data_IF_357440122038
#
_entry.id   IF_357440122038
#
_cell.length_a   1.000
_cell.length_b   1.000
_cell.length_c   1.000
_cell.angle_alpha   90.00
_cell.angle_beta   90.00
_cell.angle_gamma   90.00
#
_symmetry.space_group_name_H-M   'P 1'
#
loop_
_entity.id
_entity.type
_entity.pdbx_description
1 polymer ?
#
# COMPACT_ATOMS: atom_id res chain seq x y z
N UNK A 1 -21.35 91.49 -11.85
CA UNK A 1 -21.47 90.51 -10.44
C UNK A 1 -19.90 90.08 -10.52
N UNK A 2 -18.76 91.00 -9.84
CA UNK A 2 -17.99 89.72 -9.74
C UNK A 2 -17.74 88.67 -8.45
N UNK A 3 -17.34 87.32 -9.17
CA UNK A 3 -17.25 86.86 -7.95
C UNK A 3 -15.88 87.02 -7.27
N UNK A 4 -15.94 86.75 -5.89
CA UNK A 4 -14.48 87.28 -5.21
C UNK A 4 -13.85 85.87 -4.66
N UNK A 5 -13.58 85.49 -5.85
CA UNK A 5 -12.25 84.41 -5.43
C UNK A 5 -11.22 84.10 -4.68
N UNK A 6 -11.14 85.19 -3.83
CA UNK A 6 -10.22 85.71 -2.52
C UNK A 6 -10.44 84.99 -0.95
N UNK A 7 -12.06 84.33 -0.91
CA UNK A 7 -11.97 83.76 0.40
C UNK A 7 -11.73 82.19 0.34
N UNK A 8 -11.31 81.40 -0.53
CA UNK A 8 -10.79 79.94 -0.59
C UNK A 8 -10.31 79.59 1.06
N UNK A 9 -11.27 79.35 1.95
CA UNK A 9 -10.01 78.49 3.05
C UNK A 9 -9.67 78.03 3.06
N UNK A 10 -8.13 77.91 2.92
CA UNK A 10 -6.99 76.81 2.23
C UNK A 10 -6.90 75.94 3.54
N UNK A 11 -6.97 76.60 4.28
CA UNK A 11 -6.53 75.31 6.08
C UNK A 11 -7.65 74.65 5.77
N UNK A 12 -9.56 74.65 5.36
CA UNK A 12 -10.27 73.62 5.38
C UNK A 12 -10.31 72.74 4.65
N UNK A 13 -9.62 73.07 3.06
CA UNK A 13 -9.35 72.55 1.92
C UNK A 13 -8.67 71.33 2.54
N UNK A 14 -7.25 72.20 3.25
CA UNK A 14 -6.31 70.94 3.36
C UNK A 14 -6.54 69.59 4.38
N UNK A 15 -7.51 70.30 5.69
CA UNK A 15 -8.24 69.15 6.12
C UNK A 15 -9.18 68.58 5.96
N UNK A 16 -9.71 68.63 4.86
CA UNK A 16 -10.48 67.86 4.27
C UNK A 16 -10.25 67.06 3.44
N UNK A 17 -9.26 67.08 2.38
CA UNK A 17 -8.19 66.47 1.71
C UNK A 17 -6.96 65.40 3.13
N UNK A 18 -6.95 65.67 4.35
CA UNK A 18 -6.09 64.99 5.42
C UNK A 18 -7.10 64.16 5.63
N UNK A 19 -8.49 64.67 5.49
CA UNK A 19 -9.44 63.72 6.36
C UNK A 19 -9.92 62.52 5.11
N UNK A 20 -9.93 62.90 4.07
CA UNK A 20 -9.94 61.85 2.91
C UNK A 20 -9.23 60.89 2.91
N UNK A 21 -7.61 61.08 3.11
CA UNK A 21 -7.16 60.66 2.55
C UNK A 21 -6.42 59.60 4.07
N UNK A 22 -6.99 59.91 5.12
CA UNK A 22 -6.94 59.08 6.19
C UNK A 22 -8.05 57.39 5.66
N UNK A 23 -8.93 58.29 5.47
CA UNK A 23 -10.36 57.06 5.49
C UNK A 23 -9.60 56.03 4.06
N UNK A 24 -8.82 56.79 3.28
CA UNK A 24 -7.83 55.61 2.29
C UNK A 24 -7.06 55.16 2.65
N UNK A 25 -6.37 55.45 3.45
CA UNK A 25 -4.88 54.53 4.30
C UNK A 25 -5.95 53.46 5.21
N UNK A 26 -6.64 54.14 5.90
CA UNK A 26 -7.89 53.21 6.65
C UNK A 26 -8.36 51.92 6.12
N UNK A 27 -9.20 52.52 4.85
CA UNK A 27 -9.22 50.86 4.18
C UNK A 27 -8.52 50.39 3.31
N UNK A 28 -7.53 50.76 2.45
CA UNK A 28 -6.35 50.45 2.12
C UNK A 28 -5.72 49.25 3.26
N UNK A 29 -5.63 49.62 4.56
CA UNK A 29 -4.73 48.58 5.53
C UNK A 29 -5.67 47.48 5.54
N UNK A 30 -6.60 47.99 6.01
CA UNK A 30 -8.23 46.79 6.35
C UNK A 30 -8.37 45.91 4.93
N UNK A 31 -8.07 45.99 3.79
CA UNK A 31 -8.27 45.75 2.83
C UNK A 31 -6.99 44.49 2.80
N UNK A 32 -6.03 45.38 2.63
CA UNK A 32 -4.72 44.39 2.95
C UNK A 32 -4.75 43.19 4.24
N UNK A 33 -4.97 43.70 5.45
CA UNK A 33 -5.18 43.00 6.04
C UNK A 33 -5.99 41.74 6.01
N UNK A 34 -7.12 42.01 5.25
CA UNK A 34 -7.75 40.49 4.88
C UNK A 34 -7.73 40.21 3.90
N UNK A 35 -6.60 40.43 2.58
CA UNK A 35 -6.14 39.65 1.88
C UNK A 35 -4.48 39.29 2.68
N UNK A 36 -4.33 39.89 3.39
CA UNK A 36 -3.26 39.12 4.16
C UNK A 36 -3.41 37.47 4.90
N UNK A 37 -4.47 37.67 5.58
CA UNK A 37 -5.33 36.47 6.33
C UNK A 37 -5.89 35.31 5.43
N UNK A 38 -6.55 35.78 4.26
CA UNK A 38 -7.08 34.93 2.97
C UNK A 38 -5.86 34.25 2.33
N UNK A 39 -4.67 35.19 2.16
CA UNK A 39 -3.25 34.46 1.58
C UNK A 39 -2.55 33.23 2.50
N UNK A 40 -2.66 34.02 3.60
CA UNK A 40 -2.01 32.87 4.82
C UNK A 40 -2.61 31.55 4.91
N UNK A 41 -4.55 31.77 4.98
CA UNK A 41 -4.98 30.44 5.00
C UNK A 41 -5.23 29.48 3.37
N UNK A 42 -4.88 30.38 2.56
CA UNK A 42 -4.64 29.51 1.16
C UNK A 42 -3.32 28.58 1.33
N UNK A 43 -2.50 29.27 2.08
CA UNK A 43 -1.28 28.41 1.71
C UNK A 43 -0.61 27.58 2.98
N UNK A 44 -1.39 27.75 4.32
CA UNK A 44 -1.81 26.29 5.18
C UNK A 44 -2.69 25.04 4.48
N UNK A 45 -3.32 25.98 3.66
CA UNK A 45 -4.11 24.48 2.88
C UNK A 45 -3.23 24.27 1.83
N UNK A 46 -2.76 24.93 0.85
CA UNK A 46 -1.80 24.18 -0.22
C UNK A 46 -0.67 23.20 0.70
N UNK A 47 -0.06 23.68 1.72
CA UNK A 47 0.81 22.46 2.54
C UNK A 47 0.01 21.82 3.15
N UNK A 48 -1.22 22.14 4.10
CA UNK A 48 -1.95 20.51 4.38
C UNK A 48 -2.37 19.50 3.14
N UNK A 49 -2.35 19.91 1.80
CA UNK A 49 -3.06 19.41 0.74
C UNK A 49 -1.44 18.57 0.28
N UNK A 50 -0.57 19.12 0.10
CA UNK A 50 0.83 18.47 0.16
C UNK A 50 1.64 17.75 0.99
N UNK A 51 0.99 17.98 2.00
CA UNK A 51 1.22 16.96 3.22
C UNK A 51 0.15 15.66 2.38
N UNK A 52 -1.01 15.38 2.60
CA UNK A 52 -1.58 14.31 2.49
C UNK A 52 -1.03 14.02 0.94
N UNK A 53 -1.00 14.77 0.34
CA UNK A 53 -0.25 13.46 -1.15
C UNK A 53 1.03 12.70 -1.08
N UNK A 54 1.88 13.54 -0.51
CA UNK A 54 2.94 12.92 0.01
C UNK A 54 2.61 11.71 0.92
N UNK A 55 1.71 11.55 1.83
CA UNK A 55 1.47 10.37 2.54
C UNK A 55 0.58 8.99 1.92
N UNK A 56 -0.48 10.25 0.98
CA UNK A 56 -0.84 8.84 0.18
C UNK A 56 -0.02 8.11 -0.90
N UNK A 57 1.37 8.88 -1.60
CA UNK A 57 2.12 8.58 -2.31
C UNK A 57 3.22 7.40 -1.73
N UNK A 58 3.32 8.21 -0.32
CA UNK A 58 4.35 7.01 0.35
C UNK A 58 3.93 5.83 0.36
N UNK A 59 2.46 5.60 0.57
CA UNK A 59 1.56 4.40 1.50
C UNK A 59 1.33 3.88 -0.14
N UNK A 60 1.45 3.85 -0.88
CA UNK A 60 1.08 3.80 -2.32
C UNK A 60 2.16 3.27 -2.99
N UNK A 61 3.86 3.70 -2.88
CA UNK A 61 4.75 2.85 -3.20
C UNK A 61 5.13 1.46 -2.11
N UNK A 62 4.83 1.66 -0.83
CA UNK A 62 5.48 0.85 0.22
C UNK A 62 4.16 -0.72 -0.54
N UNK A 63 3.05 -0.44 -1.01
CA UNK A 63 1.66 -1.16 -1.08
C UNK A 63 2.41 -1.86 -2.74
N UNK A 64 2.82 -1.45 -3.42
CA UNK A 64 3.20 -1.12 -4.60
C UNK A 64 4.57 -2.21 -4.66
N UNK A 65 5.81 -2.35 -3.59
CA UNK A 65 6.76 -2.74 -3.26
C UNK A 65 6.49 -4.13 -3.43
N UNK A 66 5.32 -4.15 -2.01
CA UNK A 66 5.23 -5.27 -1.55
C UNK A 66 4.05 -6.49 -2.28
N UNK A 67 3.08 -5.62 -3.39
CA UNK A 67 2.71 -6.32 -4.11
C UNK A 67 3.97 -7.09 -5.20
N UNK A 68 4.45 -6.23 -5.86
CA UNK A 68 5.53 -6.64 -6.84
C UNK A 68 6.56 -7.52 -6.14
N UNK A 69 6.52 -7.61 -4.84
CA UNK A 69 7.71 -8.85 -4.76
C UNK A 69 7.02 -10.07 -4.54
N UNK A 70 5.36 -10.45 -5.12
CA UNK A 70 4.34 -11.76 -5.01
C UNK A 70 4.40 -12.03 -6.45
N UNK A 71 5.53 -13.13 -7.39
CA UNK A 71 5.28 -12.67 -8.35
C UNK A 71 4.81 -14.29 -8.58
N UNK A 72 4.15 -14.73 -9.22
CA UNK A 72 2.98 -15.95 -9.89
C UNK A 72 4.23 -16.44 -11.11
N UNK A 73 4.63 -15.89 -11.40
CA UNK A 73 5.65 -16.46 -12.18
C UNK A 73 6.93 -17.38 -11.64
N UNK A 74 7.19 -16.57 -10.88
CA UNK A 74 8.35 -17.37 -9.76
C UNK A 74 8.06 -18.41 -9.22
N UNK A 75 6.66 -18.52 -8.61
CA UNK A 75 5.78 -19.77 -7.86
C UNK A 75 5.58 -20.79 -9.02
N UNK A 76 5.85 -20.53 -9.83
CA UNK A 76 5.52 -21.42 -11.35
C UNK A 76 6.96 -22.48 -11.42
N UNK A 77 8.07 -21.68 -12.10
CA UNK A 77 9.11 -21.74 -12.19
C UNK A 77 9.75 -22.96 -11.25
N UNK A 78 9.74 -21.96 -9.67
CA UNK A 78 10.45 -23.20 -8.91
C UNK A 78 9.55 -24.98 -8.85
N UNK A 79 8.05 -24.41 -9.20
CA UNK A 79 7.80 -25.80 -9.05
C UNK A 79 8.19 -26.45 -9.75
N UNK A 80 8.40 -26.44 -11.01
CA UNK A 80 8.93 -27.20 -12.24
C UNK A 80 10.70 -27.63 -11.95
N UNK A 81 11.19 -26.95 -11.03
CA UNK A 81 12.71 -27.09 -11.01
C UNK A 81 12.44 -28.04 -9.13
N UNK A 82 11.30 -27.90 -8.55
CA UNK A 82 11.11 -28.63 -7.28
C UNK A 82 10.93 -30.61 -8.14
N UNK A 83 9.78 -30.19 -8.79
CA UNK A 83 8.90 -31.87 -9.43
C UNK A 83 10.79 -32.10 -10.11
N UNK A 84 11.48 -31.56 -11.31
CA UNK A 84 12.45 -32.03 -11.79
C UNK A 84 13.74 -32.49 -10.95
N UNK A 85 13.77 -32.28 -9.90
CA UNK A 85 14.38 -32.27 -8.85
C UNK A 85 16.11 -31.40 -8.67
N UNK A 86 16.06 -29.95 -9.68
CA UNK A 86 16.50 -29.13 -10.12
C UNK A 86 16.90 -28.21 -9.67
N UNK A 87 17.43 -28.27 -8.50
CA UNK A 87 18.05 -27.56 -7.67
C UNK A 87 19.55 -27.04 -7.82
N UNK A 88 19.63 -25.36 -7.81
CA UNK A 88 21.07 -25.37 -8.03
C UNK A 88 21.40 -24.41 -6.50
N UNK A 89 22.89 -24.05 -6.71
CA UNK A 89 23.35 -23.26 -5.52
C UNK A 89 22.74 -22.20 -5.45
N UNK A 90 22.93 -21.21 -6.54
CA UNK A 90 21.92 -20.26 -7.13
C UNK A 90 20.48 -19.51 -7.08
N UNK A 91 19.77 -21.24 -7.51
CA UNK A 91 17.97 -21.06 -6.73
C UNK A 91 17.95 -21.32 -5.07
N UNK A 92 19.19 -21.61 -4.26
CA UNK A 92 19.25 -21.72 -3.06
C UNK A 92 19.41 -20.37 -2.66
N UNK A 93 20.51 -19.48 -2.77
CA UNK A 93 20.68 -18.25 -2.15
C UNK A 93 19.29 -17.15 -3.16
N UNK A 94 18.58 -17.59 -3.81
CA UNK A 94 17.45 -16.98 -4.34
C UNK A 94 16.31 -17.00 -3.37
N UNK A 95 15.93 -18.26 -3.30
CA UNK A 95 15.32 -18.64 -1.80
C UNK A 95 15.34 -17.99 -0.65
N UNK A 96 16.95 -17.73 -0.03
CA UNK A 96 17.07 -17.41 1.01
C UNK A 96 16.74 -15.98 0.63
N UNK A 97 16.98 -15.10 -0.13
CA UNK A 97 16.64 -13.75 -0.70
C UNK A 97 15.46 -13.42 -0.93
N UNK A 98 14.53 -14.60 -1.34
CA UNK A 98 12.85 -14.30 -1.10
C UNK A 98 12.09 -14.59 0.10
N UNK A 99 12.55 -15.09 1.19
CA UNK A 99 12.69 -15.32 2.51
C UNK A 99 12.74 -13.80 3.20
N UNK A 100 14.38 -13.51 2.96
CA UNK A 100 14.81 -12.10 3.61
C UNK A 100 13.46 -11.27 3.56
N UNK A 101 13.57 -10.88 1.94
CA UNK A 101 12.31 -9.69 1.68
C UNK A 101 11.00 -10.21 1.90
N UNK A 102 10.43 -11.50 2.22
CA UNK A 102 9.08 -11.12 3.15
C UNK A 102 9.00 -11.18 4.33
N UNK A 103 9.99 -10.99 4.93
CA UNK A 103 10.19 -10.73 6.37
C UNK A 103 10.27 -9.42 6.18
N UNK A 104 10.85 -8.46 5.61
CA UNK A 104 10.96 -7.19 5.78
C UNK A 104 9.92 -6.48 5.37
N UNK A 105 8.54 -7.05 4.29
CA UNK A 105 7.90 -6.80 3.57
C UNK A 105 6.32 -7.44 4.68
N UNK A 106 6.83 -7.96 5.57
CA UNK A 106 5.54 -8.22 6.43
C UNK A 106 5.80 -6.96 7.51
N UNK A 107 6.91 -6.56 7.71
CA UNK A 107 7.47 -5.76 8.71
C UNK A 107 6.82 -4.00 8.53
N UNK A 108 7.25 -3.97 6.84
CA UNK A 108 6.67 -2.74 6.35
C UNK A 108 5.25 -2.64 6.27
N UNK A 109 4.52 -3.77 5.88
CA UNK A 109 3.15 -4.32 6.04
C UNK A 109 2.27 -3.94 7.05
N UNK A 110 3.28 -4.16 8.19
CA UNK A 110 2.54 -3.93 9.63
C UNK A 110 2.43 -2.81 9.90
N UNK A 111 3.46 -1.96 9.57
CA UNK A 111 3.86 -0.36 9.66
C UNK A 111 2.60 0.01 9.13
N UNK A 112 2.16 0.11 8.06
CA UNK A 112 1.34 0.58 7.63
C UNK A 112 -0.08 0.30 7.81
N UNK A 113 -0.60 -1.03 8.28
CA UNK A 113 -1.88 -1.68 9.39
C UNK A 113 -1.91 -1.26 10.57
N UNK A 114 -0.97 -0.49 11.12
CA UNK A 114 -0.91 0.37 12.45
C UNK A 114 -1.32 1.87 11.97
N UNK A 115 -0.79 1.89 10.79
CA UNK A 115 -1.13 3.83 10.56
C UNK A 115 -2.10 4.07 9.95
N UNK A 116 -2.88 3.33 9.37
CA UNK A 116 -4.16 3.46 8.80
C UNK A 116 -5.08 2.68 9.23
N UNK A 117 -4.66 2.18 10.62
CA UNK A 117 -6.02 1.66 11.29
C UNK A 117 -7.48 2.04 11.20
N UNK A 118 -7.27 3.46 11.57
CA UNK A 118 -8.40 4.17 11.61
C UNK A 118 -9.31 4.72 10.12
N UNK A 119 -8.52 4.00 8.88
CA UNK A 119 -9.20 4.81 7.43
C UNK A 119 -9.28 3.28 6.85
N UNK A 120 -10.91 3.03 7.03
CA UNK A 120 -11.61 1.93 6.51
C UNK A 120 -11.21 1.19 4.87
N UNK A 121 -10.92 2.46 4.13
CA UNK A 121 -10.55 2.37 2.61
C UNK A 121 -9.41 1.85 2.31
N UNK A 122 -8.32 2.40 2.92
CA UNK A 122 -6.94 1.83 2.88
C UNK A 122 -6.69 0.77 4.05
N UNK A 123 -7.40 0.27 4.81
CA UNK A 123 -7.70 -0.88 5.73
C UNK A 123 -7.86 -2.09 4.76
N UNK A 124 -9.20 -1.54 4.19
CA UNK A 124 -9.31 -3.16 3.04
C UNK A 124 -8.31 -3.28 2.25
N UNK A 125 -7.67 -2.22 1.59
CA UNK A 125 -6.47 -2.71 -0.07
C UNK A 125 -5.13 -3.13 1.08
N UNK A 126 -5.29 -2.80 2.38
CA UNK A 126 -4.02 -3.93 3.14
C UNK A 126 -4.16 -4.94 3.63
N UNK A 127 -5.48 -5.27 3.91
CA UNK A 127 -5.61 -6.32 4.49
C UNK A 127 -6.15 -7.20 3.35
N UNK A 128 -6.27 -6.97 2.22
CA UNK A 128 -5.91 -8.17 0.62
C UNK A 128 -4.94 -8.22 0.22
N UNK A 129 -3.84 -6.89 0.53
CA UNK A 129 -2.52 -7.33 0.16
C UNK A 129 -1.53 -8.25 1.63
N UNK A 130 -2.31 -8.16 2.60
CA UNK A 130 -1.87 -8.67 3.69
C UNK A 130 -2.35 -10.28 3.34
N UNK A 131 -3.30 -10.31 3.37
CA UNK A 131 -3.56 -12.14 2.71
C UNK A 131 -3.19 -13.00 1.57
N UNK A 132 -2.95 -11.91 0.35
CA UNK A 132 -1.89 -12.58 -0.44
C UNK A 132 -0.64 -13.17 0.16
N UNK A 133 0.40 -11.68 1.25
CA UNK A 133 1.28 -12.28 0.88
C UNK A 133 1.52 -12.88 2.21
N UNK A 134 0.68 -13.31 3.40
CA UNK A 134 0.27 -14.63 4.11
C UNK A 134 0.89 -15.70 3.36
N UNK A 135 -0.20 -16.36 2.21
CA UNK A 135 -0.05 -17.20 1.50
C UNK A 135 1.45 -17.14 0.68
N UNK A 136 1.81 -16.53 -0.08
CA UNK A 136 2.64 -16.11 -0.43
C UNK A 136 3.90 -16.68 0.44
N UNK A 137 4.40 -15.83 1.52
CA UNK A 137 5.45 -16.58 2.66
C UNK A 137 5.13 -17.73 3.08
N UNK A 138 3.91 -18.18 3.12
CA UNK A 138 4.03 -19.98 3.47
C UNK A 138 4.51 -20.82 2.24
N UNK A 139 3.80 -20.48 1.48
CA UNK A 139 5.01 -20.84 0.21
C UNK A 139 6.39 -20.91 0.16
N UNK A 140 6.85 -20.07 0.26
CA UNK A 140 8.29 -19.34 0.39
C UNK A 140 9.14 -20.43 1.63
N UNK A 141 8.40 -20.61 2.69
CA UNK A 141 8.54 -21.09 4.02
C UNK A 141 9.15 -22.41 3.48
N UNK A 142 8.05 -22.82 3.08
CA UNK A 142 7.90 -24.86 2.38
C UNK A 142 8.87 -24.57 1.63
N UNK A 143 8.98 -24.03 0.92
CA UNK A 143 9.97 -24.40 -0.13
C UNK A 143 11.35 -24.64 0.20
N UNK A 144 11.51 -23.51 1.23
CA UNK A 144 13.03 -22.90 1.99
C UNK A 144 13.42 -24.79 2.62
N UNK A 145 12.16 -25.34 3.43
CA UNK A 145 12.40 -26.03 4.21
C UNK A 145 12.94 -27.19 3.19
N UNK A 146 12.07 -27.37 2.20
CA UNK A 146 12.44 -28.80 0.88
C UNK A 146 13.42 -28.31 0.66
N UNK A 147 13.98 -27.50 0.06
CA UNK A 147 15.54 -27.05 -0.06
C UNK A 147 16.54 -27.58 0.30
N UNK A 148 16.32 -27.46 1.41
CA UNK A 148 17.38 -27.30 2.66
C UNK A 148 17.56 -29.11 3.29
N UNK A 149 16.46 -29.67 2.78
CA UNK A 149 16.16 -31.05 2.95
C UNK A 149 17.39 -31.78 1.70
N UNK A 150 17.12 -31.58 0.31
CA UNK A 150 17.85 -31.91 -0.14
C UNK A 150 19.30 -31.63 -0.16
N UNK A 151 19.78 -30.53 0.56
CA UNK A 151 21.17 -30.42 0.95
C UNK A 151 22.00 -31.41 2.16
N UNK A 152 21.04 -32.18 2.57
CA UNK A 152 21.55 -33.26 3.75
C UNK A 152 20.80 -32.82 5.37
N UNK A 153 20.24 -31.74 5.32
CA UNK A 153 20.02 -31.48 6.31
C UNK A 153 18.48 -32.49 6.74
N UNK A 154 18.28 -32.90 8.08
CA UNK A 154 17.43 -34.13 8.31
C UNK A 154 16.50 -32.88 9.19
N UNK A 155 15.00 -32.96 8.22
CA UNK A 155 13.92 -32.49 8.63
C UNK A 155 13.25 -32.86 10.13
N UNK A 156 13.06 -31.95 11.07
CA UNK A 156 12.06 -33.15 12.01
C UNK A 156 11.07 -33.83 11.46
N UNK A 157 10.93 -34.51 11.70
CA UNK A 157 9.40 -35.13 11.83
C UNK A 157 8.35 -34.43 12.18
N UNK A 158 8.33 -33.36 13.27
CA UNK A 158 7.61 -32.33 13.96
C UNK A 158 7.47 -30.93 12.69
N UNK A 159 8.51 -30.54 11.90
CA UNK A 159 8.45 -29.83 10.83
C UNK A 159 7.81 -29.90 9.42
N UNK A 160 8.15 -31.35 9.15
CA UNK A 160 7.29 -31.73 7.56
C UNK A 160 5.81 -31.89 8.30
N UNK A 161 5.53 -32.39 9.32
CA UNK A 161 4.17 -32.86 9.78
C UNK A 161 3.49 -31.28 9.47
N UNK A 162 3.73 -30.76 10.34
CA UNK A 162 3.90 -28.94 10.33
C UNK A 162 3.45 -28.49 8.86
N UNK A 163 4.14 -28.71 8.41
CA UNK A 163 4.34 -28.16 7.04
C UNK A 163 3.17 -28.88 6.04
N UNK A 164 3.55 -30.33 6.00
CA UNK A 164 2.21 -30.85 5.20
C UNK A 164 0.77 -30.08 5.50
N UNK A 165 0.46 -29.58 7.02
CA UNK A 165 -0.78 -29.68 7.94
C UNK A 165 -0.78 -27.89 7.04
N UNK A 166 -0.18 -26.83 7.21
CA UNK A 166 0.18 -25.78 6.76
C UNK A 166 -0.37 -25.82 5.11
N UNK A 167 0.10 -26.71 4.09
CA UNK A 167 -0.11 -26.53 2.59
C UNK A 167 -1.83 -26.85 2.73
N UNK A 168 -1.98 -28.40 3.05
CA UNK A 168 -3.15 -28.70 3.53
C UNK A 168 -4.62 -27.23 3.63
N UNK A 169 -4.00 -27.43 4.53
CA UNK A 169 -5.39 -25.91 4.98
C UNK A 169 -5.54 -24.35 3.85
N UNK A 170 -4.00 -24.39 3.33
CA UNK A 170 -3.98 -23.19 2.88
C UNK A 170 -4.69 -23.54 1.60
N UNK A 171 -4.18 -24.87 0.76
CA UNK A 171 -4.84 -24.99 -0.55
C UNK A 171 -6.39 -25.29 -0.26
N UNK A 172 -6.61 -25.89 0.28
CA UNK A 172 -8.11 -25.92 1.13
C UNK A 172 -9.06 -24.84 1.17
N UNK A 173 -8.82 -23.77 1.57
CA UNK A 173 -9.03 -22.64 1.57
C UNK A 173 -9.21 -21.79 0.81
N UNK A 174 -8.20 -21.85 -0.03
CA UNK A 174 -8.16 -20.96 -1.27
C UNK A 174 -8.52 -21.76 -2.81
N UNK A 175 -8.22 -23.30 -2.45
CA UNK A 175 -8.99 -23.78 -3.84
C UNK A 175 -9.75 -24.96 -3.31
N UNK A 176 -10.88 -24.96 -2.97
CA UNK A 176 -11.58 -26.24 -2.65
C UNK A 176 -11.84 -27.49 -3.65
N UNK A 177 -11.39 -26.83 -4.72
CA UNK A 177 -11.56 -28.09 -5.94
C UNK A 177 -10.30 -29.39 -5.87
N UNK A 178 -9.37 -28.69 -5.43
CA UNK A 178 -8.31 -30.07 -5.58
C UNK A 178 -8.68 -30.65 -4.12
N UNK A 179 -9.07 -30.62 -3.31
CA UNK A 179 -9.89 -31.04 -1.92
C UNK A 179 -9.18 -32.81 -2.41
N UNK A 180 -9.70 -33.02 -3.20
CA UNK A 180 -9.65 -34.77 -3.81
C UNK A 180 -8.01 -35.01 -4.06
N UNK A 181 -7.46 -34.41 -5.13
CA UNK A 181 -5.82 -34.65 -5.40
C UNK A 181 -5.50 -34.56 -3.70
N UNK A 182 -5.58 -33.47 -2.97
CA UNK A 182 -4.99 -33.55 -1.79
C UNK A 182 -5.27 -34.52 -0.74
N UNK A 183 -6.56 -35.40 -0.65
CA UNK A 183 -6.79 -35.94 -0.06
C UNK A 183 -6.62 -36.99 -0.29
N UNK A 184 -6.38 -37.77 -1.76
CA UNK A 184 -5.60 -38.69 -2.57
C UNK A 184 -4.22 -38.80 -1.70
N UNK A 185 -2.90 -37.74 -2.13
CA UNK A 185 -1.55 -37.47 -1.51
C UNK A 185 -1.52 -37.80 -0.13
N UNK A 186 -2.55 -37.32 0.68
CA UNK A 186 -2.60 -37.35 2.01
C UNK A 186 -2.23 -38.93 2.45
N UNK A 187 -4.04 -39.71 1.86
CA UNK A 187 -3.88 -41.21 1.50
C UNK A 187 -2.77 -42.13 1.05
N UNK A 188 -2.20 -42.20 0.25
CA UNK A 188 -1.10 -43.05 -0.18
C UNK A 188 -0.33 -43.52 1.18
N UNK A 189 0.53 -44.43 0.85
CA UNK A 189 1.29 -45.25 1.69
C UNK A 189 3.04 -44.90 1.22
N UNK A 190 3.11 -43.44 0.78
CA UNK A 190 4.60 -42.74 0.49
C UNK A 190 4.96 -42.55 1.88
N UNK A 191 6.16 -42.20 1.77
CA UNK A 191 6.83 -42.11 3.39
C UNK A 191 6.36 -40.03 3.27
N UNK A 192 6.57 -39.93 4.39
CA UNK A 192 5.73 -38.44 4.85
C UNK A 192 7.00 -37.19 3.93
N UNK A 193 7.75 -37.78 3.56
CA UNK A 193 8.42 -36.51 2.35
C UNK A 193 8.46 -36.71 1.38
N UNK A 194 8.12 -37.71 0.50
CA UNK A 194 7.38 -38.08 -0.74
C UNK A 194 5.75 -37.22 -0.60
N UNK A 195 5.31 -37.53 0.45
CA UNK A 195 3.76 -36.77 0.49
C UNK A 195 3.80 -34.84 0.95
N UNK A 196 4.83 -34.93 1.03
CA UNK A 196 5.32 -33.32 1.31
C UNK A 196 5.45 -32.72 -0.12
N UNK A 197 6.44 -33.35 -1.16
CA UNK A 197 6.89 -33.00 -2.55
C UNK A 197 5.59 -32.93 -3.07
N UNK A 198 4.89 -34.18 -3.15
CA UNK A 198 3.68 -33.91 -3.80
C UNK A 198 2.55 -33.08 -3.45
N UNK A 199 2.32 -33.00 -2.25
CA UNK A 199 1.21 -31.61 -1.91
C UNK A 199 2.30 -30.40 -2.33
N UNK A 200 3.65 -30.20 -2.05
CA UNK A 200 4.22 -28.39 -2.62
C UNK A 200 3.65 -28.61 -4.00
N UNK A 201 3.52 -29.49 -4.57
CA UNK A 201 3.46 -29.29 -6.43
C UNK A 201 1.87 -28.67 -6.54
N UNK A 202 0.94 -29.61 -5.90
CA UNK A 202 -0.56 -28.58 -5.51
C UNK A 202 -0.76 -27.36 -5.23
N UNK A 203 0.42 -27.39 -4.24
CA UNK A 203 0.15 -25.95 -3.45
C UNK A 203 0.71 -24.82 -4.21
N UNK A 204 2.22 -25.52 -5.25
CA UNK A 204 2.75 -23.95 -6.08
C UNK A 204 1.39 -23.66 -7.16
N UNK A 205 0.79 -24.88 -7.38
CA UNK A 205 -0.11 -24.30 -8.31
C UNK A 205 -1.57 -23.58 -8.21
N UNK A 206 -1.68 -24.24 -6.88
CA UNK A 206 -2.94 -23.01 -6.07
C UNK A 206 -2.61 -21.77 -5.89
N UNK A 207 -1.55 -21.78 -5.02
CA UNK A 207 -0.94 -20.38 -4.80
C UNK A 207 -0.16 -19.34 -6.03
N UNK A 208 0.10 -19.58 -7.40
CA UNK A 208 0.26 -19.43 -8.58
C UNK A 208 -1.03 -18.63 -8.76
N UNK A 209 -2.39 -19.42 -9.63
CA UNK A 209 -3.79 -19.27 -9.68
C UNK A 209 -4.11 -18.34 -9.13
N UNK A 210 -3.95 -18.56 -7.05
CA UNK A 210 -4.12 -17.85 -6.40
C UNK A 210 -4.11 -16.35 -6.79
N UNK A 211 -2.69 -16.14 -6.38
CA UNK A 211 -1.66 -14.71 -6.62
C UNK A 211 -2.14 -14.04 -7.78
N UNK A 212 -2.66 -14.84 -9.45
CA UNK A 212 -3.04 -14.44 -10.47
C UNK A 212 -4.59 -13.87 -10.17
N UNK A 213 -5.02 -14.46 -9.38
CA UNK A 213 -6.47 -13.75 -9.60
C UNK A 213 -6.73 -12.62 -8.22
N UNK A 214 -6.11 -12.95 -7.16
CA UNK A 214 -6.28 -11.83 -6.65
C UNK A 214 -5.28 -10.36 -6.42
N UNK A 215 -4.36 -10.37 -7.54
CA UNK A 215 -3.87 -9.65 -8.27
C UNK A 215 -4.37 -8.46 -8.90
N UNK A 216 -5.75 -9.03 -9.70
CA UNK A 216 -6.51 -8.19 -10.58
C UNK A 216 -7.41 -7.54 -9.65
N UNK A 217 -7.91 -8.36 -8.62
CA UNK A 217 -8.55 -7.83 -7.29
C UNK A 217 -8.14 -6.29 -6.80
N UNK A 218 -7.13 -6.91 -6.18
CA UNK A 218 -6.29 -6.03 -5.67
C UNK A 218 -6.23 -4.83 -6.36
N UNK A 219 -5.61 -4.79 -7.35
CA UNK A 219 -5.20 -3.43 -8.70
C UNK A 219 -6.38 -2.82 -8.68
N UNK A 220 -7.68 -3.14 -9.26
CA UNK A 220 -8.82 -2.64 -9.16
C UNK A 220 -9.30 -1.98 -8.05
N UNK A 221 -9.36 -2.54 -6.34
CA UNK A 221 -9.34 -2.09 -4.93
C UNK A 221 -8.33 -1.05 -4.87
N UNK A 222 -6.84 -0.73 -5.17
CA UNK A 222 -5.53 -0.11 -5.32
C UNK A 222 -6.69 1.45 -5.86
N UNK A 223 -6.62 1.50 -7.17
CA UNK A 223 -7.05 2.13 -8.10
C UNK A 223 -8.04 2.80 -7.48
N UNK A 224 -9.05 2.09 -7.15
CA UNK A 224 -10.53 2.87 -6.67
C UNK A 224 -10.01 3.77 -5.27
N UNK A 225 -9.43 3.28 -4.47
CA UNK A 225 -8.76 3.58 -3.76
C UNK A 225 -7.93 5.21 -3.64
N UNK A 226 -7.02 4.92 -4.19
CA UNK A 226 -6.03 6.36 -4.95
C UNK A 226 -6.95 7.02 -5.03
N UNK A 227 -8.01 6.71 -6.15
CA UNK A 227 -8.88 7.38 -6.84
C UNK A 227 -9.29 8.50 -6.12
N UNK A 228 -10.42 7.47 -5.17
CA UNK A 228 -11.29 8.77 -3.49
C UNK A 228 -10.19 9.65 -3.34
N UNK A 229 -8.81 8.73 -2.65
CA UNK A 229 -8.48 9.99 -1.86
C UNK A 229 -7.75 10.79 -2.47
N UNK A 230 -7.19 10.69 -3.80
CA UNK A 230 -7.20 12.15 -4.80
C UNK A 230 -8.05 13.08 -4.39
N UNK A 231 -9.64 12.47 -5.15
CA UNK A 231 -10.53 13.36 -4.77
C UNK A 231 -10.87 14.16 -3.79
N UNK A 232 -10.18 13.63 -2.49
CA UNK A 232 -10.67 14.23 -1.49
C UNK A 232 -9.56 15.15 -1.25
N UNK A 233 -8.36 14.65 -1.02
CA UNK A 233 -7.15 15.88 -1.40
C UNK A 233 -7.32 17.12 -2.10
N UNK A 234 -7.60 16.92 -3.24
CA UNK A 234 -7.99 18.22 -4.47
C UNK A 234 -9.16 19.09 -3.71
N UNK A 235 -9.89 18.83 -2.77
CA UNK A 235 -10.95 18.74 -2.31
C UNK A 235 -10.86 20.26 -1.07
N UNK A 236 -9.53 19.48 -0.55
CA UNK A 236 -8.58 20.27 0.62
C UNK A 236 -9.25 21.80 0.29
N UNK A 237 -8.27 22.15 -1.20
CA UNK A 237 -8.09 23.87 -1.28
C UNK A 237 -9.59 24.72 -1.85
N UNK A 238 -10.33 23.71 -2.88
CA UNK A 238 -11.41 23.90 -3.21
C UNK A 238 -12.52 24.33 -2.01
N UNK A 239 -13.07 23.20 -1.11
CA UNK A 239 -14.27 23.89 -0.20
C UNK A 239 -13.54 25.20 0.44
N UNK A 240 -12.57 25.74 0.76
CA UNK A 240 -12.85 26.60 2.26
C UNK A 240 -12.40 27.70 0.75
N UNK A 241 -12.07 28.15 -0.58
CA UNK A 241 -12.27 29.18 -1.57
C UNK A 241 -14.03 29.50 -1.72
N UNK A 242 -14.68 28.86 -1.77
CA UNK A 242 -16.27 29.28 -1.70
C UNK A 242 -16.63 30.01 -0.71
N UNK A 243 -16.48 29.70 0.55
CA UNK A 243 -16.77 30.32 1.84
C UNK A 243 -15.85 31.57 2.23
#
# INVERSE_FOLDING_TARGET
MSFDLCTIDWTAIGSIVTFVAMIIAYWTIHISDKQNKSNQRLQLLLVQRDIEQKRLDELVENIMIINDSMQPIVVTDYSVKLINGIFTEDDRHFIDEMAANDLANNNRLSVQLIKYDRKESAKKVLMTLSNMRRKYGEWIRNLSILNLYKSSFVISPQDLNRMILTMVQISKEIAPEYKKDIDYVIKTKDNDLNKAINLMNIFCYVISTYLNEQKKIFEEELYAFVKEEQKRIDNIVFHDSIK
#
